data_IF_628404006848
#
_entry.id   IF_628404006848
#
_cell.length_a   1.000
_cell.length_b   1.000
_cell.length_c   1.000
_cell.angle_alpha   90.00
_cell.angle_beta   90.00
_cell.angle_gamma   90.00
#
_symmetry.space_group_name_H-M   'P 1'
#
loop_
_entity.id
_entity.type
_entity.pdbx_description
1 polymer ?
#
# COMPACT_ATOMS: atom_id res chain seq x y z
N UNK A 1 5.53 -1.68 -10.59
CA UNK A 1 4.33 -2.56 -10.35
C UNK A 1 2.86 -1.41 -11.00
N UNK A 2 2.42 -0.20 -9.61
CA UNK A 2 1.40 0.35 -10.47
C UNK A 2 1.27 0.39 -11.88
N UNK A 3 2.39 0.87 -12.89
CA UNK A 3 2.55 0.87 -14.37
C UNK A 3 2.21 -0.73 -15.28
N UNK A 4 2.73 -1.71 -14.56
CA UNK A 4 2.13 -2.99 -15.15
C UNK A 4 1.31 -3.19 -15.11
N UNK A 5 -0.39 -2.93 -14.05
CA UNK A 5 -0.84 -3.46 -13.45
C UNK A 5 -1.88 -2.37 -14.04
N UNK A 6 -1.59 -1.12 -14.35
CA UNK A 6 -2.40 0.01 -15.30
C UNK A 6 -2.36 -0.89 -16.48
N UNK A 7 -1.26 -1.43 -17.52
CA UNK A 7 -1.36 -1.74 -18.74
C UNK A 7 -2.13 -2.72 -18.71
N UNK A 8 -2.28 -3.80 -17.61
CA UNK A 8 -3.37 -4.61 -17.66
C UNK A 8 -4.71 -4.77 -17.52
N UNK A 9 -5.02 -3.51 -17.48
CA UNK A 9 -6.51 -2.69 -17.12
C UNK A 9 -6.84 -2.90 -15.86
N UNK A 10 -6.02 -3.01 -14.52
CA UNK A 10 -6.12 -3.58 -13.50
C UNK A 10 -5.36 -2.20 -12.62
N UNK A 11 -6.16 -0.99 -12.94
CA UNK A 11 -5.39 0.57 -12.63
C UNK A 11 -6.20 0.52 -10.99
N UNK A 12 -7.20 -0.05 -10.39
CA UNK A 12 -8.06 -0.33 -9.39
C UNK A 12 -7.60 -0.72 -8.20
N UNK A 13 -6.70 -1.94 -8.75
CA UNK A 13 -6.27 -2.66 -7.59
C UNK A 13 -5.37 -1.93 -6.19
N UNK A 14 -5.38 -2.03 -4.98
CA UNK A 14 -5.20 -1.65 -4.05
C UNK A 14 -3.27 -1.92 -4.24
N UNK A 15 -2.19 -1.34 -3.56
CA UNK A 15 -0.74 -1.96 -3.61
C UNK A 15 -0.75 -1.35 -2.08
N UNK A 16 -0.26 -2.28 -1.24
CA UNK A 16 0.45 -2.41 -0.51
C UNK A 16 2.04 -3.06 -0.48
N UNK A 17 2.48 -1.85 0.65
CA UNK A 17 4.21 -2.06 0.49
C UNK A 17 4.48 -2.90 2.62
N UNK A 18 5.72 -3.53 1.90
CA UNK A 18 5.94 -3.90 3.63
C UNK A 18 7.20 -4.36 3.59
N UNK A 19 7.55 -4.43 4.62
CA UNK A 19 9.32 -5.08 5.23
C UNK A 19 9.97 -3.71 5.51
N UNK A 20 11.49 -3.90 5.20
CA UNK A 20 12.35 -2.57 5.72
C UNK A 20 12.18 -1.16 4.36
N UNK A 21 11.66 -0.33 5.21
CA UNK A 21 11.66 1.06 4.02
C UNK A 21 12.13 1.83 4.96
N UNK A 22 12.90 2.85 4.84
CA UNK A 22 13.28 3.83 5.19
C UNK A 22 12.69 4.91 5.63
N UNK A 23 12.43 5.27 6.84
CA UNK A 23 11.51 6.74 7.01
C UNK A 23 11.07 7.81 5.77
N UNK A 24 12.88 8.32 5.45
CA UNK A 24 13.13 9.50 4.46
C UNK A 24 11.91 8.87 2.97
N UNK A 25 12.14 7.72 2.71
CA UNK A 25 11.19 7.06 1.40
C UNK A 25 10.00 7.00 1.23
N UNK A 26 9.14 6.64 2.55
CA UNK A 26 7.83 6.97 2.52
C UNK A 26 6.62 7.69 1.44
N UNK A 27 7.00 9.06 1.34
CA UNK A 27 6.36 9.84 0.67
C UNK A 27 6.54 9.32 -0.97
N UNK A 28 7.95 9.10 -1.02
CA UNK A 28 8.17 8.37 -2.21
C UNK A 28 7.26 7.24 -3.06
N UNK A 29 7.39 5.95 -2.10
CA UNK A 29 6.52 4.81 -1.99
C UNK A 29 5.17 5.10 -1.98
N UNK A 30 4.62 6.54 -1.32
CA UNK A 30 2.73 6.25 -1.46
C UNK A 30 2.72 6.94 -2.86
N UNK A 31 3.37 7.84 -2.94
CA UNK A 31 3.35 8.48 -4.41
C UNK A 31 3.71 7.92 -5.68
N UNK A 32 4.06 6.58 -5.52
CA UNK A 32 4.83 5.76 -6.33
C UNK A 32 3.09 4.76 -6.83
N UNK A 33 2.51 4.72 -5.60
CA UNK A 33 1.08 3.84 -5.63
C UNK A 33 0.89 3.27 -4.55
N UNK A 34 1.19 3.04 -3.77
CA UNK A 34 1.29 2.37 -2.52
C UNK A 34 0.17 3.00 -1.80
N UNK A 35 -1.14 2.19 -1.88
CA UNK A 35 -1.63 3.04 -0.58
C UNK A 35 -1.71 2.92 1.21
N UNK A 36 -0.85 1.89 1.62
CA UNK A 36 -0.48 1.65 2.67
C UNK A 36 0.92 0.91 2.77
N UNK A 37 1.91 1.32 3.99
CA UNK A 37 2.64 1.03 4.50
C UNK A 37 3.39 0.18 5.21
N UNK A 38 3.32 -1.10 5.86
CA UNK A 38 3.69 -1.91 6.77
C UNK A 38 4.97 -1.94 7.48
N UNK A 39 5.90 -1.17 7.97
CA UNK A 39 7.15 -1.69 8.18
C UNK A 39 7.62 -2.80 9.25
N UNK A 40 9.13 -3.09 9.84
CA UNK A 40 9.30 -4.23 10.78
C UNK A 40 8.53 -3.69 11.82
N UNK A 41 7.81 -4.78 12.71
CA UNK A 41 7.31 -4.19 14.12
C UNK A 41 5.50 -3.99 13.84
N UNK A 42 5.02 -3.81 12.86
CA UNK A 42 3.80 -3.90 11.99
C UNK A 42 2.81 -5.12 13.26
N UNK A 43 1.95 -4.84 13.87
CA UNK A 43 1.21 -5.51 14.87
C UNK A 43 -0.12 -6.14 13.34
N UNK A 44 -0.44 -7.22 13.26
CA UNK A 44 -0.42 -7.70 12.33
C UNK A 44 -1.84 -7.77 12.34
N UNK A 45 -2.87 -7.45 13.78
CA UNK A 45 -4.00 -7.58 13.77
C UNK A 45 -4.63 -6.02 13.20
N UNK A 46 -3.67 -4.77 13.51
CA UNK A 46 -4.00 -3.72 13.08
C UNK A 46 -3.71 -3.33 12.34
N UNK A 47 -2.73 -4.29 10.92
CA UNK A 47 -2.37 -3.95 9.83
C UNK A 47 -4.06 -4.24 8.70
N UNK A 48 -4.17 -5.80 9.51
CA UNK A 48 -5.52 -6.34 8.76
C UNK A 48 -6.90 -5.64 8.73
N UNK A 49 -7.10 -4.62 10.22
CA UNK A 49 -8.14 -3.57 10.31
C UNK A 49 -7.49 -2.17 9.25
N UNK A 50 -6.70 -1.97 8.89
CA UNK A 50 -6.11 -0.72 8.03
C UNK A 50 -6.22 -1.09 6.83
N UNK A 51 -5.97 -2.95 6.34
CA UNK A 51 -6.04 -3.20 5.28
C UNK A 51 -7.38 -3.17 4.64
N UNK A 52 -8.28 -3.57 5.10
CA UNK A 52 -9.98 -3.49 4.96
C UNK A 52 -10.52 -2.28 5.31
N UNK A 53 -10.56 -1.11 6.21
CA UNK A 53 -10.91 0.36 6.03
C UNK A 53 -10.37 0.52 4.49
N UNK A 54 -8.93 0.40 4.44
CA UNK A 54 -8.34 1.10 2.47
C UNK A 54 -9.21 0.67 1.62
N UNK A 55 -9.38 -0.85 1.79
CA UNK A 55 -10.19 -1.61 0.87
C UNK A 55 -11.69 -1.13 0.81
N UNK A 56 -12.47 -0.90 1.76
CA UNK A 56 -13.53 -0.81 1.57
C UNK A 56 -13.86 0.93 1.56
N UNK A 57 -12.57 1.56 2.00
CA UNK A 57 -13.05 3.16 1.50
C UNK A 57 -13.48 3.34 0.19
N UNK A 58 -14.86 4.00 -0.07
CA UNK A 58 -15.33 4.69 -1.46
C UNK A 58 -14.13 6.25 -1.42
N UNK A 59 -13.81 5.79 -2.38
CA UNK A 59 -12.57 7.67 -3.07
C UNK A 59 -13.35 7.58 -4.11
#
# INVERSE_FOLDING_TARGET
LKEALRKLGHGDMLIVAGGVIPPQDYDAVLKAGAAEIFPPGTVIPQAADRLMDRLLSVE
#
